data_IF_667033462747
#
_entry.id   IF_667033462747
#
_cell.length_a   1.000
_cell.length_b   1.000
_cell.length_c   1.000
_cell.angle_alpha   90.00
_cell.angle_beta   90.00
_cell.angle_gamma   90.00
#
_symmetry.space_group_name_H-M   'P 1'
#
loop_
_entity.id
_entity.type
_entity.pdbx_description
1 polymer ?
#
# COMPACT_ATOMS: atom_id res chain seq x y z
N UNK A 1 17.94 1.95 22.95
CA UNK A 1 17.30 2.62 21.73
C UNK A 1 16.14 3.85 22.24
N UNK A 2 15.55 4.51 21.42
CA UNK A 2 14.26 5.38 22.34
C UNK A 2 13.70 4.85 21.28
N UNK A 3 11.80 4.22 21.61
CA UNK A 3 11.10 3.79 21.06
C UNK A 3 10.64 4.59 20.14
N UNK A 4 10.12 3.66 19.02
CA UNK A 4 9.81 4.36 17.78
C UNK A 4 8.31 5.28 17.85
N UNK A 5 7.98 6.62 17.04
CA UNK A 5 7.20 6.90 17.26
C UNK A 5 6.06 6.36 16.15
N UNK A 6 4.92 6.87 16.04
CA UNK A 6 4.26 6.64 14.99
C UNK A 6 3.66 8.51 14.61
N UNK A 7 3.44 8.63 13.20
CA UNK A 7 2.75 9.48 12.70
C UNK A 7 1.75 9.45 12.02
N UNK A 8 0.41 9.24 12.61
CA UNK A 8 -0.93 8.79 11.70
C UNK A 8 -1.14 10.11 11.43
N UNK A 9 -1.76 10.02 10.06
CA UNK A 9 -1.61 11.18 9.10
C UNK A 9 -2.96 11.38 8.20
N UNK A 10 -3.59 12.29 7.54
CA UNK A 10 -4.35 12.06 6.23
C UNK A 10 -4.61 13.68 5.45
N UNK A 11 -4.90 13.27 4.69
CA UNK A 11 -4.83 14.34 4.10
C UNK A 11 -6.38 15.28 3.01
N UNK A 12 -6.92 15.80 3.42
CA UNK A 12 -7.81 16.02 2.17
C UNK A 12 -7.62 17.27 1.42
N UNK A 13 -7.86 16.79 -0.45
CA UNK A 13 -6.91 17.49 -1.14
C UNK A 13 -8.12 18.00 -2.04
N UNK A 14 -7.82 19.32 -3.29
CA UNK A 14 -8.65 19.92 -3.87
C UNK A 14 -8.70 18.62 -5.26
N UNK A 15 -8.33 17.36 -5.42
CA UNK A 15 -8.47 16.62 -6.61
C UNK A 15 -7.88 15.40 -6.50
N UNK A 16 -7.84 14.25 -7.04
CA UNK A 16 -7.17 13.27 -6.79
C UNK A 16 -6.07 12.83 -7.34
N UNK A 17 -5.49 13.94 -8.37
CA UNK A 17 -4.60 13.59 -8.71
C UNK A 17 -3.08 14.33 -8.65
N UNK A 18 -2.33 13.29 -7.71
CA UNK A 18 -1.37 13.65 -7.01
C UNK A 18 -0.24 14.65 -6.94
N UNK A 19 0.18 14.66 -8.40
CA UNK A 19 1.23 15.45 -9.27
C UNK A 19 0.75 16.89 -9.01
N UNK A 20 -0.57 17.06 -9.60
CA UNK A 20 -1.26 18.77 -9.92
C UNK A 20 -1.98 19.10 -9.08
N UNK A 21 -2.91 18.87 -8.15
CA UNK A 21 -3.73 19.10 -7.05
C UNK A 21 -3.11 19.23 -5.82
N UNK A 22 -3.87 20.40 -5.17
CA UNK A 22 -3.11 20.97 -4.02
C UNK A 22 -3.31 20.16 -2.93
N UNK A 23 -3.15 19.82 -1.79
CA UNK A 23 -3.60 19.70 -0.34
C UNK A 23 -4.48 20.94 0.02
N UNK A 24 -5.29 20.67 0.40
CA UNK A 24 -6.63 21.90 1.50
C UNK A 24 -6.41 21.62 2.65
N UNK A 25 -6.69 20.32 3.04
CA UNK A 25 -6.30 20.28 4.62
C UNK A 25 -4.98 18.77 5.18
N UNK A 26 -4.20 19.30 6.14
CA UNK A 26 -3.73 18.02 7.03
C UNK A 26 -4.38 17.86 7.89
N UNK A 27 -4.32 16.31 8.44
CA UNK A 27 -4.27 16.39 10.01
C UNK A 27 -3.30 14.93 10.95
N UNK A 28 -3.31 15.04 11.46
CA UNK A 28 -1.86 14.27 11.95
C UNK A 28 -2.11 14.03 13.67
N UNK A 29 -1.66 12.60 13.99
CA UNK A 29 -1.88 12.58 15.24
C UNK A 29 -0.63 11.58 15.76
N UNK A 30 0.51 12.37 16.69
CA UNK A 30 1.18 11.01 16.89
C UNK A 30 0.91 10.09 17.92
N UNK A 31 1.51 9.44 17.79
CA UNK A 31 1.46 7.85 18.86
C UNK A 31 2.41 7.42 19.58
N UNK A 32 3.23 7.16 20.43
CA UNK A 32 3.96 6.14 21.17
C UNK A 32 3.75 4.78 20.39
N UNK A 33 4.65 3.86 20.44
CA UNK A 33 4.80 2.43 20.26
C UNK A 33 3.71 1.14 20.42
N UNK A 34 2.85 1.87 21.58
CA UNK A 34 1.25 0.91 22.20
C UNK A 34 0.33 1.95 21.97
N UNK A 35 0.50 2.72 20.55
CA UNK A 35 -0.55 3.44 19.88
C UNK A 35 -1.59 4.40 21.14
N UNK A 36 -0.66 5.11 22.13
CA UNK A 36 -1.28 6.05 23.32
C UNK A 36 -1.05 7.18 22.59
N UNK A 37 -1.95 8.42 22.55
CA UNK A 37 -1.47 9.68 21.72
C UNK A 37 -0.68 10.35 22.43
N UNK A 38 0.28 11.36 21.87
CA UNK A 38 1.43 12.31 22.06
C UNK A 38 1.12 13.31 21.80
N UNK A 39 1.12 14.46 22.82
CA UNK A 39 0.87 15.37 22.53
C UNK A 39 -0.79 16.14 21.85
N UNK A 40 -0.61 17.64 21.64
CA UNK A 40 -1.84 17.90 20.58
C UNK A 40 -2.02 17.13 18.96
N UNK A 41 -2.89 17.05 18.35
CA UNK A 41 -3.32 16.59 17.31
C UNK A 41 -2.69 17.93 16.27
N UNK A 42 -2.16 17.76 15.34
CA UNK A 42 -1.83 18.72 14.04
C UNK A 42 -2.93 18.77 12.91
N UNK A 43 -3.74 19.80 13.40
CA UNK A 43 -4.51 20.46 12.06
C UNK A 43 -4.50 21.44 11.54
N UNK A 44 -3.96 21.66 10.19
CA UNK A 44 -3.82 22.86 8.98
C UNK A 44 -4.84 22.95 7.70
N UNK A 45 -5.21 24.29 7.30
CA UNK A 45 -5.23 24.03 6.10
C UNK A 45 -4.51 24.85 5.30
N UNK A 46 -4.16 24.34 4.20
CA UNK A 46 -3.46 25.19 3.06
C UNK A 46 -4.14 26.08 2.41
N UNK A 47 -3.75 27.34 1.88
CA UNK A 47 -4.42 28.63 0.76
C UNK A 47 -3.78 28.09 -0.42
N UNK A 48 -5.14 27.80 -1.36
CA UNK A 48 -4.51 27.70 -2.56
C UNK A 48 -3.94 29.04 -3.22
N UNK A 49 -2.91 28.54 -4.33
CA UNK A 49 -2.07 29.49 -4.79
C UNK A 49 -3.30 30.24 -5.82
N UNK A 50 -2.94 31.37 -6.61
CA UNK A 50 -3.90 32.20 -7.68
C UNK A 50 -4.18 31.55 -8.91
N UNK A 51 -3.13 30.78 -9.16
CA UNK A 51 -2.82 29.88 -10.16
C UNK A 51 -3.60 28.53 -10.32
N UNK A 52 -4.36 28.27 -9.47
CA UNK A 52 -5.08 26.95 -9.70
C UNK A 52 -6.45 27.09 -8.93
N UNK A 53 -7.26 25.65 -9.87
CA UNK A 53 -8.57 26.01 -9.68
C UNK A 53 -8.78 24.47 -8.81
N UNK A 54 -9.81 24.71 -7.71
CA UNK A 54 -9.89 22.83 -7.51
C UNK A 54 -10.84 22.23 -8.15
N UNK A 55 -10.87 20.74 -8.44
CA UNK A 55 -12.19 20.08 -8.37
C UNK A 55 -12.66 20.38 -7.76
N UNK A 56 -14.29 20.88 -8.17
CA UNK A 56 -15.76 20.72 -7.77
C UNK A 56 -16.02 19.69 -7.02
N UNK A 57 -16.02 18.38 -7.30
CA UNK A 57 -16.56 16.92 -6.99
C UNK A 57 -15.49 17.10 -5.66
N UNK A 58 -14.07 17.81 -5.80
CA UNK A 58 -13.24 17.26 -4.44
C UNK A 58 -13.74 17.78 -3.85
N UNK A 59 -14.21 19.17 -3.84
CA UNK A 59 -14.68 20.28 -2.67
C UNK A 59 -16.37 19.53 -2.32
N UNK A 60 -17.14 19.09 -2.77
CA UNK A 60 -18.35 18.44 -2.77
C UNK A 60 -18.21 16.88 -1.47
N UNK A 61 -17.04 16.25 -2.09
CA UNK A 61 -16.91 15.11 -0.94
C UNK A 61 -16.58 15.45 0.27
N UNK A 62 -15.48 16.86 0.13
CA UNK A 62 -14.60 16.57 1.39
C UNK A 62 -15.55 18.08 2.14
N UNK A 63 -16.38 18.53 1.62
CA UNK A 63 -16.88 20.16 2.21
C UNK A 63 -16.19 21.29 2.37
N UNK A 64 -14.82 20.74 2.11
CA UNK A 64 -13.63 22.00 2.17
C UNK A 64 -13.48 22.83 0.83
N UNK A 65 -14.29 24.30 1.09
CA UNK A 65 -14.22 25.41 -0.02
C UNK A 65 -12.74 26.19 -0.35
N UNK A 66 -12.01 26.55 -1.38
CA UNK A 66 -10.77 27.38 -1.48
C UNK A 66 -11.38 28.54 -0.77
N UNK A 67 -12.71 29.53 -0.28
CA UNK A 67 -12.62 30.35 0.39
C UNK A 67 -12.40 30.15 1.95
N UNK A 68 -13.01 29.04 2.46
CA UNK A 68 -12.55 28.25 3.98
C UNK A 68 -10.69 28.26 3.85
N UNK A 69 -10.58 27.48 2.63
CA UNK A 69 -8.48 27.48 3.02
C UNK A 69 -7.90 28.58 2.90
N UNK A 70 -8.64 30.08 1.78
CA UNK A 70 -7.82 31.12 2.13
C UNK A 70 -8.03 31.97 3.72
N UNK A 71 -9.26 31.70 4.21
CA UNK A 71 -9.55 32.27 5.61
C UNK A 71 -8.82 31.50 6.78
N UNK A 72 -8.80 30.29 6.88
CA UNK A 72 -8.31 29.70 7.61
C UNK A 72 -6.72 29.06 7.28
N UNK A 73 -6.72 28.74 6.35
CA UNK A 73 -4.94 28.38 6.26
C UNK A 73 -4.12 29.17 6.22
N UNK A 74 -2.42 28.26 5.88
CA UNK A 74 -1.53 29.64 5.60
C UNK A 74 -0.82 29.01 4.78
N UNK A 75 0.22 29.91 3.78
CA UNK A 75 0.69 29.40 2.38
C UNK A 75 1.22 27.96 2.31
N UNK A 76 1.49 27.47 0.90
CA UNK A 76 1.99 26.10 1.03
C UNK A 76 3.53 26.12 1.69
N UNK A 77 4.28 26.90 1.28
CA UNK A 77 5.42 26.64 2.14
C UNK A 77 5.56 26.70 3.72
N UNK A 78 4.55 27.55 4.50
CA UNK A 78 4.53 27.27 5.76
C UNK A 78 3.83 25.95 6.38
N UNK A 79 2.92 25.57 5.35
CA UNK A 79 1.92 24.17 5.22
C UNK A 79 3.13 23.44 4.97
N UNK A 80 3.80 23.26 4.29
CA UNK A 80 4.95 21.88 4.01
C UNK A 80 6.00 22.35 4.89
N UNK A 81 6.59 22.66 5.69
CA UNK A 81 7.33 23.44 6.79
C UNK A 81 6.72 22.67 8.19
N UNK A 82 5.82 22.76 8.57
CA UNK A 82 5.36 22.44 9.52
C UNK A 82 4.98 20.73 9.51
N UNK A 83 4.34 20.52 8.25
CA UNK A 83 4.27 18.66 8.29
C UNK A 83 5.32 18.24 8.01
N UNK A 84 6.92 18.73 7.30
CA UNK A 84 7.99 18.44 7.59
C UNK A 84 8.93 18.34 9.34
N UNK A 85 8.64 19.27 10.02
CA UNK A 85 9.04 19.80 11.31
C UNK A 85 8.25 18.35 12.20
N UNK A 86 6.80 17.86 11.71
CA UNK A 86 6.50 16.71 12.95
C UNK A 86 7.11 15.13 12.31
N UNK A 87 7.26 15.29 10.61
CA UNK A 87 7.35 13.86 10.02
C UNK A 87 9.34 13.52 10.64
N UNK A 88 9.69 14.78 10.17
CA UNK A 88 11.67 14.70 10.56
C UNK A 88 11.99 14.64 11.63
N UNK A 89 11.19 14.31 12.78
CA UNK A 89 11.63 14.05 14.50
C UNK A 89 11.85 12.24 13.93
N UNK A 90 13.53 12.69 14.89
CA UNK A 90 13.95 10.69 14.78
C UNK A 90 13.22 9.94 15.34
N UNK A 91 13.08 8.47 14.24
CA UNK A 91 12.26 7.07 14.61
C UNK A 91 10.98 7.40 14.44
N UNK A 92 10.40 8.39 13.84
CA UNK A 92 8.93 8.35 13.13
C UNK A 92 8.86 7.52 12.06
N UNK A 93 8.09 6.62 12.48
CA UNK A 93 7.38 6.16 11.07
C UNK A 93 5.88 6.77 10.89
N UNK A 94 5.82 7.44 9.48
CA UNK A 94 3.81 7.79 8.95
C UNK A 94 3.75 6.73 8.76
N UNK A 95 2.51 6.80 8.94
CA UNK A 95 1.47 5.85 8.73
C UNK A 95 0.03 6.59 8.46
N UNK A 96 -0.79 5.76 7.74
CA UNK A 96 -2.66 6.27 7.39
C UNK A 96 -2.90 5.00 6.82
N UNK A 97 -4.02 5.55 5.86
CA UNK A 97 -4.82 4.26 5.71
C UNK A 97 -5.23 4.54 4.21
N UNK A 98 -4.41 3.99 3.18
CA UNK A 98 -3.63 4.11 1.60
C UNK A 98 -3.08 5.44 1.50
N UNK A 99 -1.87 5.44 2.45
CA UNK A 99 -1.06 6.80 2.38
C UNK A 99 -0.44 7.17 1.53
N UNK A 100 0.49 5.67 1.33
CA UNK A 100 2.10 5.22 0.06
C UNK A 100 0.80 5.74 -0.53
N UNK A 101 0.28 5.20 -1.71
CA UNK A 101 -0.05 5.38 -2.90
C UNK A 101 -1.16 6.68 -3.18
N UNK A 102 -1.33 7.70 -1.77
CA UNK A 102 -1.83 9.11 -2.47
C UNK A 102 -1.20 9.88 -1.32
N UNK A 103 -1.58 10.03 -0.06
CA UNK A 103 -1.32 11.20 0.83
C UNK A 103 0.83 11.57 0.91
N UNK A 104 1.55 10.28 0.94
CA UNK A 104 2.87 10.38 0.48
C UNK A 104 3.42 11.08 -0.67
N UNK A 105 2.47 10.65 -1.62
CA UNK A 105 2.91 11.00 -3.70
C UNK A 105 2.10 12.90 -3.49
N UNK A 106 1.34 13.09 -2.74
CA UNK A 106 0.32 14.45 -2.36
C UNK A 106 2.46 15.13 -1.25
N UNK A 107 2.51 15.00 -0.70
CA UNK A 107 3.93 15.24 0.38
C UNK A 107 4.56 15.50 -0.30
N UNK A 108 5.14 14.25 -1.42
CA UNK A 108 6.30 14.60 -2.20
C UNK A 108 6.49 15.44 -3.03
N UNK A 109 5.48 15.95 -3.80
CA UNK A 109 5.52 16.53 -4.33
C UNK A 109 4.88 17.85 -4.13
N UNK A 110 4.38 18.69 -3.03
CA UNK A 110 4.00 19.62 -2.11
C UNK A 110 6.00 20.14 -1.47
N UNK A 111 6.70 19.10 -1.10
CA UNK A 111 7.70 19.33 -0.63
C UNK A 111 8.71 19.58 -2.09
N UNK A 112 8.85 19.10 -3.06
CA UNK A 112 9.20 19.26 -4.20
C UNK A 112 9.23 20.88 -4.59
N UNK A 113 7.87 21.46 -4.31
CA UNK A 113 7.58 22.70 -5.03
C UNK A 113 7.87 23.17 -3.97
N UNK A 114 8.23 23.10 -2.52
CA UNK A 114 8.50 24.22 -1.31
C UNK A 114 10.24 23.90 -1.44
N UNK A 115 11.10 23.24 -1.52
CA UNK A 115 12.37 23.32 -2.05
C UNK A 115 12.85 22.14 -0.88
N UNK A 116 12.14 21.41 -0.11
CA UNK A 116 12.32 20.56 1.00
C UNK A 116 12.59 18.85 -0.18
N UNK A 117 13.35 18.60 0.74
CA UNK A 117 13.61 16.88 0.48
C UNK A 117 12.56 15.92 0.16
N UNK A 118 11.77 15.30 -0.77
CA UNK A 118 10.83 14.69 -0.88
C UNK A 118 10.81 13.39 -0.27
N UNK A 119 11.65 12.83 -0.10
CA UNK A 119 12.48 11.53 0.51
C UNK A 119 13.00 11.69 1.72
N UNK A 120 13.94 12.57 2.33
CA UNK A 120 14.50 12.24 3.90
C UNK A 120 13.90 11.86 4.65
N UNK A 121 12.44 12.46 4.66
CA UNK A 121 11.13 11.63 6.26
C UNK A 121 10.59 10.39 5.98
N UNK A 122 11.54 9.99 4.73
CA UNK A 122 10.74 8.51 4.77
C UNK A 122 11.77 7.55 5.03
N UNK A 123 12.77 7.85 5.73
CA UNK A 123 14.35 7.16 5.86
C UNK A 123 15.57 7.65 6.49
N UNK A 124 15.50 8.77 6.79
CA UNK A 124 16.69 9.55 7.50
C UNK A 124 16.77 9.44 8.67
N UNK A 125 17.12 9.70 9.65
CA UNK A 125 17.12 9.86 11.77
C UNK A 125 16.38 8.58 11.92
N UNK A 126 15.97 7.48 11.26
CA UNK A 126 15.21 6.02 11.44
C UNK A 126 13.94 6.43 11.17
N UNK A 127 13.72 7.26 10.68
CA UNK A 127 12.52 7.62 10.04
C UNK A 127 11.87 6.45 9.46
N UNK A 128 11.02 6.29 8.58
CA UNK A 128 9.88 5.12 8.11
C UNK A 128 8.46 5.61 7.59
N UNK A 129 8.16 4.77 6.84
CA UNK A 129 6.72 4.32 6.53
C UNK A 129 6.02 3.54 6.14
N UNK A 130 4.73 3.49 7.12
CA UNK A 130 3.76 2.14 6.75
C UNK A 130 2.00 2.80 6.42
N UNK A 131 1.69 1.42 6.16
CA UNK A 131 -0.05 1.94 5.54
C UNK A 131 -0.95 0.94 6.28
N UNK A 132 -1.76 1.27 6.66
CA UNK A 132 -2.60 -0.29 7.68
C UNK A 132 -4.23 -0.23 6.45
N UNK A 133 -3.97 0.04 4.96
CA UNK A 133 -5.36 -0.29 4.14
C UNK A 133 -4.25 -2.30 4.06
N UNK A 134 -3.17 -2.10 3.78
CA UNK A 134 -2.80 -4.03 3.05
C UNK A 134 -2.98 -4.34 4.34
N UNK A 135 -2.77 -3.89 5.59
CA UNK A 135 -2.39 -4.35 7.23
C UNK A 135 -3.77 -5.13 7.19
N UNK A 136 -4.92 -4.25 6.99
CA UNK A 136 -6.41 -4.75 7.32
C UNK A 136 -6.31 -5.93 6.32
N UNK A 137 -5.97 -5.74 4.86
CA UNK A 137 -6.73 -6.71 3.56
C UNK A 137 -5.54 -7.87 4.55
N UNK A 138 -4.64 -8.00 4.90
CA UNK A 138 -3.52 -8.93 5.19
C UNK A 138 -3.97 -9.83 6.86
N UNK A 139 -5.00 -8.88 7.50
CA UNK A 139 -5.78 -9.62 8.66
C UNK A 139 -6.96 -10.44 7.91
N UNK A 140 -7.78 -9.46 7.26
CA UNK A 140 -8.86 -10.18 6.67
C UNK A 140 -8.80 -11.53 6.04
N UNK A 141 -7.43 -11.72 5.02
CA UNK A 141 -7.25 -12.83 3.99
C UNK A 141 -6.63 -14.15 5.47
N UNK A 142 -5.76 -13.81 6.75
CA UNK A 142 -5.37 -14.97 7.38
C UNK A 142 -5.59 -14.85 8.22
N UNK A 143 -6.53 -14.00 9.41
CA UNK A 143 -6.59 -13.62 10.76
C UNK A 143 -8.10 -13.12 10.68
N UNK A 144 -9.08 -13.37 10.53
CA UNK A 144 -9.95 -12.76 10.44
C UNK A 144 -11.09 -12.37 11.69
N UNK A 145 -10.59 -13.52 12.40
CA UNK A 145 -11.28 -13.43 13.78
C UNK A 145 -11.50 -12.56 14.73
N UNK A 146 -12.13 -11.78 15.34
CA UNK A 146 -12.41 -10.66 16.07
C UNK A 146 -12.60 -9.69 15.54
N UNK A 147 -12.88 -9.63 14.37
CA UNK A 147 -12.98 -7.72 13.58
C UNK A 147 -14.66 -8.40 12.67
N UNK A 148 -15.42 -7.72 12.87
CA UNK A 148 -16.17 -7.45 11.94
C UNK A 148 -15.94 -7.09 10.22
N UNK A 149 -16.25 -8.02 9.57
CA UNK A 149 -15.93 -7.84 7.87
C UNK A 149 -16.81 -7.08 7.12
N UNK A 150 -17.28 -5.71 7.11
CA UNK A 150 -18.72 -5.46 6.60
C UNK A 150 -18.78 -5.90 4.97
N UNK A 151 -19.64 -5.47 4.19
CA UNK A 151 -20.30 -6.12 3.10
C UNK A 151 -20.40 -4.94 2.55
N UNK A 152 -20.17 -5.07 0.81
CA UNK A 152 -20.86 -3.45 0.15
C UNK A 152 -22.48 -4.46 -0.12
N UNK A 153 -23.16 -3.46 -1.38
CA UNK A 153 -24.39 -4.18 -1.78
C UNK A 153 -24.18 -5.37 -2.33
N UNK A 154 -23.41 -5.53 -3.17
CA UNK A 154 -22.93 -6.85 -4.45
C UNK A 154 -22.36 -7.81 -3.21
N UNK A 155 -22.16 -7.69 -1.63
CA UNK A 155 -21.93 -8.76 -1.08
C UNK A 155 -20.21 -8.78 -1.18
N UNK A 156 -19.76 -8.45 -1.77
CA UNK A 156 -18.28 -8.19 -1.69
C UNK A 156 -17.91 -7.56 -0.28
N UNK A 157 -16.61 -8.02 0.38
CA UNK A 157 -15.85 -7.44 1.28
C UNK A 157 -15.64 -5.70 1.07
N UNK A 158 -15.93 -5.04 1.77
CA UNK A 158 -15.40 -3.55 2.11
C UNK A 158 -14.36 -3.47 3.02
N UNK A 159 -13.55 -2.78 2.33
CA UNK A 159 -12.27 -2.06 2.98
C UNK A 159 -12.19 -0.63 3.23
N UNK A 160 -13.42 0.21 2.72
CA UNK A 160 -13.85 1.51 3.26
C UNK A 160 -13.42 1.78 4.96
N UNK A 161 -12.63 2.69 5.20
CA UNK A 161 -12.62 2.87 6.28
C UNK A 161 -13.94 3.49 7.47
N UNK A 162 -14.51 4.20 6.61
CA UNK A 162 -15.82 4.26 7.74
C UNK A 162 -16.80 3.05 7.38
N UNK A 163 -16.52 2.06 6.85
CA UNK A 163 -17.56 1.06 6.88
C UNK A 163 -16.71 -0.12 7.82
N UNK A 164 -15.49 -0.16 7.57
CA UNK A 164 -15.28 -1.28 8.54
C UNK A 164 -15.10 -0.30 10.15
N UNK A 165 -15.00 0.92 10.45
CA UNK A 165 -15.17 1.83 11.96
C UNK A 165 -16.72 1.37 12.33
N UNK A 166 -17.54 2.07 11.41
CA UNK A 166 -18.98 1.49 11.60
C UNK A 166 -19.49 0.42 11.99
N UNK A 167 -18.90 -0.96 11.09
CA UNK A 167 -19.13 -2.44 11.63
C UNK A 167 -18.82 -2.55 12.70
N UNK A 168 -17.69 -1.97 13.57
CA UNK A 168 -16.94 -2.18 14.59
C UNK A 168 -16.91 -1.33 15.57
N UNK A 169 -17.70 -0.49 15.42
CA UNK A 169 -18.25 0.21 16.50
C UNK A 169 -17.34 1.34 16.65
N UNK A 170 -16.26 1.61 16.05
CA UNK A 170 -15.68 2.79 16.25
C UNK A 170 -15.88 4.33 16.00
N UNK A 171 -14.94 5.11 17.15
CA UNK A 171 -15.72 6.43 16.77
C UNK A 171 -15.39 6.97 15.02
N UNK A 172 -16.32 7.76 14.69
CA UNK A 172 -15.97 8.31 13.26
C UNK A 172 -17.31 9.35 12.94
N UNK A 173 -16.68 10.59 14.02
CA UNK A 173 -17.87 11.43 14.27
C UNK A 173 -18.17 12.23 12.74
N UNK A 174 -17.21 12.51 11.93
CA UNK A 174 -17.72 13.08 10.46
C UNK A 174 -16.77 12.45 9.39
N UNK A 175 -17.15 11.25 8.36
CA UNK A 175 -16.45 11.34 7.36
C UNK A 175 -15.97 12.17 6.45
N UNK A 176 -14.79 12.01 5.97
CA UNK A 176 -14.34 12.97 5.13
C UNK A 176 -13.93 14.57 6.05
N UNK A 177 -13.32 14.18 6.67
CA UNK A 177 -12.76 14.85 7.91
C UNK A 177 -11.37 14.60 8.44
N UNK A 178 -10.50 15.24 8.09
CA UNK A 178 -9.22 14.61 7.92
C UNK A 178 -8.57 13.67 9.24
N UNK A 179 -8.90 14.48 10.37
CA UNK A 179 -8.72 14.15 11.80
C UNK A 179 -9.53 12.66 12.61
N UNK A 180 -10.65 13.08 11.67
CA UNK A 180 -11.88 11.88 12.50
C UNK A 180 -11.32 10.66 11.77
N UNK A 181 -10.69 10.73 10.47
CA UNK A 181 -9.84 9.62 9.68
C UNK A 181 -8.78 8.96 10.10
N UNK A 182 -8.11 10.08 10.65
CA UNK A 182 -6.59 9.74 11.37
C UNK A 182 -7.16 8.85 12.67
N UNK A 183 -7.99 9.95 13.56
CA UNK A 183 -8.80 8.57 14.90
C UNK A 183 -9.08 7.42 14.59
N UNK A 184 -9.87 7.24 13.35
CA UNK A 184 -10.55 6.36 13.19
C UNK A 184 -9.87 4.87 12.38
N UNK A 185 -8.20 5.63 11.60
CA UNK A 185 -7.20 4.62 11.42
C UNK A 185 -6.75 4.18 12.70
N UNK A 186 -5.98 5.44 13.62
CA UNK A 186 -5.60 4.30 15.37
C UNK A 186 -6.46 3.49 15.89
N UNK A 187 -7.64 3.94 15.86
CA UNK A 187 -8.52 2.99 16.02
C UNK A 187 -8.87 1.48 15.60
N UNK A 188 -8.53 1.42 14.74
CA UNK A 188 -8.68 0.52 13.72
C UNK A 188 -7.15 -0.60 13.53
N UNK A 189 -6.21 0.03 13.81
CA UNK A 189 -5.04 -0.37 14.53
C UNK A 189 -4.95 -0.70 15.52
N UNK A 190 -5.27 -0.20 16.97
CA UNK A 190 -5.48 -0.75 18.25
C UNK A 190 -6.56 -2.58 18.49
N UNK A 191 -7.60 -1.76 17.03
CA UNK A 191 -8.69 -3.13 16.81
C UNK A 191 -7.46 -4.75 16.59
N UNK A 192 -7.08 -3.90 15.43
CA UNK A 192 -6.00 -5.57 14.37
C UNK A 192 -5.10 -5.89 16.10
N UNK A 193 -4.64 -4.58 16.60
CA UNK A 193 -3.22 -5.17 17.63
C UNK A 193 -3.99 -5.88 18.61
N UNK A 194 -5.17 -5.56 19.32
CA UNK A 194 -6.08 -6.40 20.56
C UNK A 194 -6.62 -7.46 19.98
N UNK A 195 -6.59 -8.04 18.94
CA UNK A 195 -7.12 -9.77 18.12
C UNK A 195 -5.94 -10.38 17.60
N UNK A 196 -5.00 -9.62 17.11
CA UNK A 196 -3.81 -10.12 16.34
C UNK A 196 -2.72 -9.47 16.59
N UNK A 197 -1.97 -9.46 17.20
CA UNK A 197 -1.04 -8.64 17.92
C UNK A 197 0.45 -8.96 17.22
N UNK A 198 0.45 -11.06 17.00
CA UNK A 198 1.55 -11.21 16.46
C UNK A 198 1.72 -11.07 14.97
N UNK A 199 0.45 -10.63 14.42
CA UNK A 199 -0.23 -10.39 12.86
C UNK A 199 0.59 -8.54 12.76
N UNK A 200 0.14 -7.99 13.83
CA UNK A 200 0.38 -6.29 13.56
C UNK A 200 1.98 -6.52 13.23
N UNK A 201 2.60 -6.93 14.66
CA UNK A 201 4.19 -6.80 15.03
C UNK A 201 4.39 -6.97 13.41
N UNK A 202 4.50 -8.52 13.09
CA UNK A 202 5.06 -9.17 11.72
C UNK A 202 4.50 -8.26 10.55
N UNK A 203 3.67 -7.46 10.20
CA UNK A 203 3.02 -6.49 9.58
C UNK A 203 3.97 -5.37 9.05
N UNK A 204 3.97 -4.83 10.83
CA UNK A 204 4.52 -3.66 11.17
C UNK A 204 6.15 -3.98 10.83
N UNK A 205 6.99 -5.20 10.91
CA UNK A 205 8.22 -5.39 10.44
C UNK A 205 8.13 -5.17 9.02
N UNK A 206 7.39 -5.29 7.77
CA UNK A 206 7.71 -5.12 6.43
C UNK A 206 7.75 -4.07 6.36
N UNK A 207 7.59 -2.78 7.33
CA UNK A 207 7.86 -1.56 6.75
C UNK A 207 8.89 -1.43 6.38
N UNK A 208 10.34 -2.27 6.62
CA UNK A 208 11.76 -1.94 6.07
C UNK A 208 11.83 -2.82 4.99
N UNK A 209 12.24 -2.64 3.97
CA UNK A 209 12.74 -3.20 2.67
C UNK A 209 13.96 -4.12 3.03
N UNK A 210 14.34 -4.26 3.92
CA UNK A 210 15.20 -5.42 3.69
C UNK A 210 15.12 -6.66 5.05
N UNK A 211 13.80 -5.92 5.64
CA UNK A 211 12.87 -7.50 6.09
C UNK A 211 11.90 -7.93 5.23
N UNK A 212 11.71 -7.40 3.88
CA UNK A 212 10.97 -7.48 2.90
C UNK A 212 12.01 -8.69 1.88
N UNK A 213 12.95 -7.92 2.24
CA UNK A 213 14.23 -8.72 1.07
C UNK A 213 14.36 -10.07 1.77
N UNK A 214 14.42 -10.44 2.73
CA UNK A 214 14.62 -11.42 4.34
C UNK A 214 13.46 -12.06 3.70
N UNK A 215 12.10 -12.13 4.30
CA UNK A 215 10.83 -12.53 3.70
C UNK A 215 10.85 -13.17 2.58
N UNK A 216 11.33 -12.87 1.80
CA UNK A 216 11.37 -13.18 0.33
C UNK A 216 12.57 -13.83 -0.36
N UNK A 217 13.57 -13.70 0.76
CA UNK A 217 14.42 -14.44 0.56
C UNK A 217 15.65 -14.48 -0.72
N UNK A 218 15.48 -12.95 -1.22
CA UNK A 218 16.00 -11.90 -2.21
C UNK A 218 17.67 -11.93 -2.04
N UNK A 219 18.50 -12.17 -3.20
CA UNK A 219 17.90 -12.54 -4.63
C UNK A 219 17.46 -13.52 -4.65
N UNK A 220 16.30 -13.82 -5.75
CA UNK A 220 15.58 -14.83 -6.24
C UNK A 220 16.40 -15.64 -7.11
N UNK A 221 17.24 -16.11 -7.03
CA UNK A 221 17.78 -17.34 -7.84
C UNK A 221 17.02 -18.41 -7.82
N UNK A 222 17.23 -19.93 -9.06
CA UNK A 222 16.80 -21.03 -9.19
C UNK A 222 17.01 -21.95 -7.68
N UNK A 223 17.90 -21.40 -6.99
CA UNK A 223 18.06 -22.42 -5.55
C UNK A 223 17.26 -21.33 -4.42
N UNK A 224 17.47 -20.06 -4.18
CA UNK A 224 16.33 -19.50 -2.97
C UNK A 224 15.32 -19.28 -3.32
N UNK A 225 14.82 -19.18 -4.81
CA UNK A 225 12.91 -18.81 -4.74
C UNK A 225 12.39 -19.95 -4.58
N UNK A 226 11.09 -19.41 -3.42
CA UNK A 226 10.39 -19.98 -3.03
C UNK A 226 8.85 -19.10 -3.48
N UNK A 227 8.15 -19.78 -3.23
CA UNK A 227 6.39 -19.12 -3.13
C UNK A 227 6.09 -18.87 -2.15
N UNK A 228 5.39 -17.37 -1.99
CA UNK A 228 5.22 -16.60 -1.11
C UNK A 228 3.85 -16.27 -1.03
N UNK A 229 2.77 -16.15 0.14
CA UNK A 229 2.15 -14.81 0.14
C UNK A 229 2.03 -13.69 -0.12
N UNK A 230 1.14 -13.46 -1.29
CA UNK A 230 1.14 -11.86 -1.22
C UNK A 230 -0.36 -11.05 -1.07
N UNK A 231 -0.75 -10.23 -0.21
CA UNK A 231 -1.75 -9.75 0.23
C UNK A 231 -1.51 -8.24 -1.01
N UNK A 232 -2.72 -7.74 -1.86
CA UNK A 232 -2.65 -6.50 -2.43
C UNK A 232 -4.17 -6.13 -2.76
N UNK A 233 -4.46 -4.99 -3.17
CA UNK A 233 -5.66 -4.53 -3.73
C UNK A 233 -6.23 -5.23 -5.00
N UNK A 234 -4.54 -5.12 -5.97
CA UNK A 234 -4.77 -5.92 -7.53
C UNK A 234 -5.31 -7.12 -7.55
N UNK A 235 -5.43 -8.02 -6.24
CA UNK A 235 -6.15 -9.26 -6.29
C UNK A 235 -7.54 -9.11 -5.71
N UNK A 236 -8.26 -9.56 -6.58
CA UNK A 236 -10.32 -9.66 -6.09
C UNK A 236 -10.09 -9.78 -4.48
N UNK A 237 -11.55 -9.09 -3.98
CA UNK A 237 -11.05 -9.07 -2.64
C UNK A 237 -12.21 -10.44 -2.30
N UNK A 238 -12.89 -11.55 -3.36
CA UNK A 238 -13.17 -12.45 -3.00
C UNK A 238 -12.39 -13.46 -2.90
N UNK A 239 -10.78 -13.18 -3.68
CA UNK A 239 -9.66 -13.96 -3.10
C UNK A 239 -8.97 -13.59 -1.90
N UNK A 240 -9.82 -12.62 -0.78
CA UNK A 240 -9.12 -12.63 0.48
C UNK A 240 -8.20 -11.26 0.04
N UNK A 241 -8.15 -10.73 -1.33
CA UNK A 241 -6.90 -9.76 -1.95
C UNK A 241 -5.66 -10.33 -1.76
N UNK A 242 -5.65 -11.88 -1.53
CA UNK A 242 -4.37 -12.74 -2.05
C UNK A 242 -3.97 -13.46 -2.78
N UNK A 243 -3.04 -13.88 -3.15
CA UNK A 243 -1.98 -14.83 -4.14
C UNK A 243 -0.98 -15.23 -3.66
N UNK A 244 -1.00 -16.75 -4.22
CA UNK A 244 0.44 -17.64 -3.52
C UNK A 244 0.93 -17.20 -5.03
N UNK A 245 2.29 -16.55 -4.53
CA UNK A 245 3.03 -15.88 -5.78
C UNK A 245 4.81 -16.88 -6.32
N UNK A 246 5.31 -16.98 -6.70
CA UNK A 246 6.85 -17.15 -7.39
C UNK A 246 7.32 -15.96 -8.02
N UNK A 247 8.64 -15.44 -7.17
CA UNK A 247 9.60 -14.86 -7.20
C UNK A 247 9.99 -15.21 -8.98
N UNK A 248 10.04 -14.15 -10.13
CA UNK A 248 10.44 -14.53 -11.14
C UNK A 248 11.88 -13.21 -11.30
N UNK A 249 12.27 -12.57 -10.89
CA UNK A 249 13.43 -12.12 -11.55
C UNK A 249 13.49 -10.58 -10.28
N UNK A 250 14.30 -10.14 -9.99
CA UNK A 250 14.58 -8.36 -9.44
C UNK A 250 14.44 -7.83 -10.65
N UNK A 251 14.08 -6.59 -10.42
CA UNK A 251 13.46 -5.77 -11.82
C UNK A 251 15.00 -4.94 -12.50
N UNK A 252 14.88 -4.75 -13.53
CA UNK A 252 16.52 -4.77 -14.16
C UNK A 252 17.03 -2.94 -13.63
N UNK A 253 15.90 -2.63 -13.99
CA UNK A 253 16.33 -0.99 -13.79
C UNK A 253 15.73 -0.69 -12.16
N UNK A 254 15.17 -1.11 -11.94
CA UNK A 254 14.86 -0.81 -10.01
C UNK A 254 14.71 -1.68 -9.20
N UNK A 255 16.28 -1.31 -8.23
CA UNK A 255 16.47 -2.27 -6.96
C UNK A 255 15.68 -2.82 -6.16
N UNK A 256 14.51 -1.89 -5.93
CA UNK A 256 13.50 -2.07 -5.19
C UNK A 256 11.63 -2.92 -4.92
N UNK A 257 12.23 -3.22 -6.41
CA UNK A 257 10.98 -4.06 -7.37
C UNK A 257 11.16 -5.89 -7.89
N UNK A 258 10.39 -6.21 -6.71
CA UNK A 258 10.28 -7.83 -7.38
C UNK A 258 9.38 -7.97 -8.88
N UNK A 259 9.92 -8.79 -9.62
CA UNK A 259 8.90 -9.28 -10.85
C UNK A 259 8.06 -10.49 -10.20
N UNK A 260 7.01 -10.93 -10.19
CA UNK A 260 6.22 -12.19 -9.47
C UNK A 260 5.35 -12.78 -10.79
N UNK A 261 5.32 -14.17 -10.45
CA UNK A 261 4.25 -14.81 -11.25
C UNK A 261 2.95 -15.55 -9.89
N UNK A 262 1.65 -15.00 -9.98
CA UNK A 262 0.38 -15.92 -9.36
C UNK A 262 0.16 -17.34 -10.05
N UNK A 263 0.86 -17.88 -8.90
CA UNK A 263 0.78 -19.36 -9.05
C UNK A 263 -0.94 -19.75 -9.23
N UNK A 264 -1.85 -19.37 -9.61
CA UNK A 264 -3.38 -19.51 -9.86
C UNK A 264 -2.88 -20.26 -11.38
N UNK A 265 -1.44 -19.86 -12.05
CA UNK A 265 -1.97 -19.82 -13.51
C UNK A 265 -0.40 -20.14 -13.58
N UNK A 266 -0.82 -21.33 -14.70
CA UNK A 266 0.48 -21.99 -14.90
C UNK A 266 1.73 -21.32 -15.89
N UNK A 267 3.07 -21.33 -14.99
CA UNK A 267 4.27 -20.62 -15.77
C UNK A 267 4.78 -20.81 -17.08
N UNK A 268 4.44 -22.28 -17.79
CA UNK A 268 5.23 -22.60 -18.56
C UNK A 268 5.49 -22.11 -20.13
N UNK A 269 4.03 -20.91 -19.72
CA UNK A 269 4.05 -20.27 -21.12
C UNK A 269 4.76 -19.41 -21.09
N UNK A 270 5.49 -18.79 -20.25
CA UNK A 270 6.81 -17.82 -20.04
C UNK A 270 8.12 -18.33 -20.87
N UNK A 271 8.33 -19.81 -20.88
CA UNK A 271 8.96 -20.46 -21.69
C UNK A 271 9.60 -20.41 -22.98
N UNK A 272 8.19 -20.16 -23.98
CA UNK A 272 7.87 -19.81 -25.01
C UNK A 272 7.87 -18.31 -25.67
N UNK A 273 7.50 -17.21 -24.83
CA UNK A 273 7.22 -15.93 -25.08
C UNK A 273 8.30 -15.28 -25.34
N UNK A 274 8.45 -14.27 -26.08
CA UNK A 274 9.55 -13.17 -26.73
C UNK A 274 9.26 -12.33 -25.96
N UNK A 275 10.23 -11.50 -25.57
CA UNK A 275 10.36 -9.86 -24.79
C UNK A 275 8.98 -9.08 -25.47
N UNK A 276 8.98 -8.70 -26.64
CA UNK A 276 7.68 -7.96 -26.88
C UNK A 276 6.31 -8.52 -26.92
N UNK A 277 6.70 -10.08 -26.86
CA UNK A 277 4.82 -11.00 -26.53
C UNK A 277 4.26 -10.39 -25.17
N UNK A 278 5.86 -10.65 -24.19
CA UNK A 278 5.67 -9.86 -22.49
C UNK A 278 4.94 -8.91 -22.38
N UNK A 279 5.85 -7.76 -22.83
CA UNK A 279 5.40 -6.91 -23.14
C UNK A 279 3.96 -6.18 -23.68
N UNK A 280 3.63 -6.65 -24.86
CA UNK A 280 2.57 -6.78 -25.43
C UNK A 280 1.25 -7.22 -23.87
N UNK A 281 1.36 -8.32 -23.61
CA UNK A 281 0.69 -9.06 -22.44
C UNK A 281 0.38 -8.31 -20.95
N UNK A 282 1.97 -7.42 -20.58
CA UNK A 282 1.89 -6.68 -19.26
C UNK A 282 1.26 -5.15 -19.66
N UNK A 283 1.73 -4.51 -20.59
CA UNK A 283 1.47 -3.06 -20.37
C UNK A 283 0.60 -2.71 -21.19
N UNK A 284 -0.72 -3.70 -22.11
CA UNK A 284 -1.49 -3.20 -22.62
C UNK A 284 -2.80 -3.51 -22.21
N UNK A 285 -3.87 -2.83 -21.91
CA UNK A 285 -5.50 -2.69 -21.44
C UNK A 285 -5.69 -4.23 -21.99
N UNK A 286 -6.65 -4.94 -21.10
CA UNK A 286 -7.18 -6.15 -21.37
C UNK A 286 -7.85 -5.87 -22.93
N UNK A 287 -9.02 -4.73 -22.56
CA UNK A 287 -9.41 -4.90 -24.06
C UNK A 287 -8.58 -4.12 -25.20
N UNK A 288 -7.62 -3.67 -24.99
CA UNK A 288 -6.40 -3.18 -25.89
C UNK A 288 -5.79 -4.69 -27.06
N UNK A 289 -5.93 -5.99 -26.07
CA UNK A 289 -5.54 -7.42 -26.38
C UNK A 289 -5.79 -7.61 -28.03
N UNK A 290 -5.19 -8.17 -28.29
CA UNK A 290 -5.62 -9.11 -29.69
C UNK A 290 -6.47 -10.69 -29.30
N UNK A 291 -7.35 -10.59 -29.60
CA UNK A 291 -8.38 -11.87 -29.83
C UNK A 291 -7.70 -13.08 -29.26
N UNK A 292 -8.35 -14.10 -28.23
CA UNK A 292 -7.84 -14.97 -27.33
C UNK A 292 -6.22 -14.70 -26.96
N UNK A 293 -5.76 -13.35 -26.94
CA UNK A 293 -4.36 -13.02 -25.90
C UNK A 293 -5.01 -12.61 -24.52
N UNK A 294 -4.67 -12.89 -23.32
CA UNK A 294 -4.84 -12.88 -21.86
C UNK A 294 -3.67 -12.12 -21.37
N UNK A 295 -3.94 -11.02 -20.53
CA UNK A 295 -2.77 -10.54 -19.56
C UNK A 295 -1.96 -12.01 -19.02
N UNK A 296 -0.50 -11.59 -18.78
CA UNK A 296 0.21 -12.30 -18.25
C UNK A 296 0.02 -12.29 -16.60
N UNK A 297 0.00 -13.05 -16.25
CA UNK A 297 -0.12 -13.32 -14.14
C UNK A 297 0.89 -12.51 -13.85
N UNK A 298 1.44 -11.66 -14.05
CA UNK A 298 2.38 -11.17 -13.35
C UNK A 298 2.25 -9.89 -12.55
N UNK A 299 3.16 -10.10 -11.49
CA UNK A 299 2.88 -8.66 -11.04
C UNK A 299 3.73 -8.18 -10.22
N UNK A 300 4.40 -7.08 -10.60
CA UNK A 300 5.65 -6.47 -9.53
C UNK A 300 5.11 -5.77 -7.88
N UNK A 301 6.26 -5.97 -7.08
CA UNK A 301 6.20 -5.66 -6.03
C UNK A 301 7.53 -5.12 -5.20
N UNK A 302 6.88 -3.69 -4.93
CA UNK A 302 7.77 -2.80 -4.58
C UNK A 302 8.03 -2.58 -2.97
N UNK A 303 9.49 -3.37 -2.50
CA UNK A 303 9.82 -3.43 -1.05
C UNK A 303 10.01 -2.47 -0.27
N UNK A 304 10.08 -1.38 -0.91
CA UNK A 304 9.67 0.21 -0.44
C UNK A 304 8.75 0.69 -0.19
N UNK A 305 7.40 -0.02 -0.79
CA UNK A 305 6.19 0.24 -0.43
C UNK A 305 5.25 -0.56 0.62
N UNK A 306 5.91 -0.90 1.39
CA UNK A 306 5.55 -1.87 2.78
C UNK A 306 4.70 -2.86 2.24
N UNK A 307 5.09 -3.62 1.28
CA UNK A 307 4.37 -4.40 0.42
C UNK A 307 3.84 -5.68 1.70
N UNK A 308 2.44 -6.10 1.74
CA UNK A 308 2.04 -7.42 2.92
C UNK A 308 2.90 -8.94 2.11
N UNK A 309 3.35 -9.51 2.65
CA UNK A 309 4.60 -10.58 1.79
C UNK A 309 4.33 -11.19 3.21
N UNK A 310 4.73 -12.84 2.81
CA UNK A 310 4.75 -13.79 3.80
C UNK A 310 5.28 -15.03 3.25
N UNK A 311 6.56 -15.29 3.44
CA UNK A 311 7.27 -16.63 3.03
C UNK A 311 7.05 -17.87 3.66
N UNK A 312 6.54 -17.87 4.61
CA UNK A 312 5.68 -19.38 5.06
C UNK A 312 4.38 -18.93 4.16
N UNK A 313 4.10 -20.05 3.51
CA UNK A 313 2.54 -20.07 2.76
C UNK A 313 1.87 -21.09 3.55
N UNK A 314 2.58 -21.44 4.40
CA UNK A 314 1.63 -22.74 5.39
C UNK A 314 1.10 -21.82 6.42
N UNK A 315 1.39 -20.04 6.58
CA UNK A 315 0.47 -19.12 6.72
C UNK A 315 -1.22 -19.51 6.61
N UNK A 316 -1.05 -19.38 5.60
CA UNK A 316 -2.22 -19.54 4.94
C UNK A 316 -3.33 -21.12 5.34
N UNK A 317 -3.77 -21.18 6.10
CA UNK A 317 -4.34 -22.46 6.12
C UNK A 317 -5.21 -23.43 5.63
N UNK A 318 -5.51 -24.50 5.39
CA UNK A 318 -6.54 -25.53 4.75
C UNK A 318 -7.73 -24.99 4.61
N UNK A 319 -8.14 -24.62 5.67
CA UNK A 319 -9.74 -23.88 5.87
C UNK A 319 -9.90 -22.79 4.93
N UNK A 320 -8.99 -21.16 5.39
CA UNK A 320 -8.88 -20.25 4.48
C UNK A 320 -8.40 -20.23 3.11
N UNK A 321 -7.56 -21.62 2.89
CA UNK A 321 -7.13 -21.42 1.12
C UNK A 321 -8.75 -21.83 1.36
N UNK A 322 -9.34 -22.97 0.78
CA UNK A 322 -10.85 -23.56 0.78
C UNK A 322 -11.70 -22.30 0.57
N UNK A 323 -11.73 -21.41 1.48
CA UNK A 323 -12.65 -20.30 2.44
C UNK A 323 -12.47 -19.16 0.71
N UNK A 324 -10.96 -18.86 0.74
CA UNK A 324 -10.24 -17.99 -0.94
C UNK A 324 -10.88 -18.72 -2.07
N UNK A 325 -10.78 -20.20 -2.50
CA UNK A 325 -10.73 -20.56 -3.49
C UNK A 325 -9.37 -21.03 -4.34
N UNK A 326 -8.06 -21.10 -3.51
CA UNK A 326 -7.31 -21.14 -3.58
C UNK A 326 -6.82 -22.66 -3.69
N UNK A 327 -6.05 -23.13 -4.53
CA UNK A 327 -5.91 -24.64 -4.38
C UNK A 327 -3.99 -24.65 -4.83
N UNK A 328 -3.66 -25.28 -3.18
CA UNK A 328 -2.60 -25.06 -3.07
C UNK A 328 -2.07 -26.15 -3.86
N UNK A 329 -2.51 -27.25 -3.63
CA UNK A 329 -1.34 -28.60 -4.59
C UNK A 329 -1.52 -28.30 -5.97
N UNK A 330 -2.37 -26.90 -6.32
CA UNK A 330 -1.77 -26.80 -7.87
C UNK A 330 -0.76 -25.57 -7.89
N UNK A 331 -0.66 -24.61 -7.01
CA UNK A 331 0.58 -23.77 -6.54
C UNK A 331 1.27 -24.43 -6.59
N UNK A 332 1.57 -25.65 -5.99
CA UNK A 332 3.01 -26.51 -5.65
C UNK A 332 3.13 -27.12 -7.30
N UNK A 333 2.20 -27.26 -7.33
CA UNK A 333 2.93 -27.88 -8.88
C UNK A 333 3.49 -27.09 -9.89
N UNK A 334 2.22 -25.68 -10.05
CA UNK A 334 3.24 -24.61 -11.04
C UNK A 334 4.09 -24.12 -10.18
N UNK A 335 4.70 -24.35 -8.70
CA UNK A 335 6.09 -23.49 -7.99
C UNK A 335 7.10 -24.07 -8.98
N UNK A 336 6.87 -25.77 -9.19
CA UNK A 336 7.89 -26.99 -9.53
C UNK A 336 7.73 -26.29 -11.31
N UNK A 337 7.19 -26.01 -11.54
CA UNK A 337 7.04 -25.81 -12.97
C UNK A 337 7.88 -24.67 -13.20
N UNK A 338 7.57 -23.63 -12.47
CA UNK A 338 8.51 -22.46 -12.16
C UNK A 338 9.76 -22.36 -12.19
N UNK A 339 10.08 -23.19 -11.39
CA UNK A 339 11.49 -23.34 -11.06
C UNK A 339 12.36 -24.33 -12.32
N UNK A 340 11.52 -25.01 -12.82
CA UNK A 340 12.01 -25.61 -14.28
C UNK A 340 11.93 -24.74 -15.02
N UNK A 341 12.33 -23.93 -15.32
CA UNK A 341 11.91 -22.43 -16.38
C UNK A 341 13.71 -21.80 -16.62
N UNK A 342 13.31 -22.03 -18.06
CA UNK A 342 14.65 -21.36 -18.60
C UNK A 342 15.39 -20.38 -17.67
N UNK A 343 16.36 -19.77 -17.54
CA UNK A 343 16.61 -18.41 -17.25
C UNK A 343 16.06 -17.64 -18.04
N UNK A 344 15.80 -16.71 -17.52
CA UNK A 344 14.79 -15.28 -17.71
C UNK A 344 15.38 -14.55 -17.68
N UNK A 345 17.01 -14.27 -16.92
CA UNK A 345 17.32 -12.97 -16.53
C UNK A 345 17.77 -11.88 -17.46
N UNK A 346 17.91 -12.93 -19.14
CA UNK A 346 17.80 -11.51 -19.95
C UNK A 346 16.57 -11.15 -20.82
N UNK A 347 15.54 -11.76 -20.68
CA UNK A 347 14.42 -11.15 -20.96
C UNK A 347 13.88 -9.90 -20.52
N UNK A 348 14.14 -9.90 -19.09
CA UNK A 348 13.49 -8.72 -18.32
C UNK A 348 13.70 -7.25 -18.57
N UNK A 349 15.37 -7.13 -18.65
CA UNK A 349 16.07 -5.69 -19.76
C UNK A 349 15.30 -5.00 -20.50
N UNK A 350 14.67 -6.22 -21.76
CA UNK A 350 13.93 -6.21 -22.71
C UNK A 350 12.79 -5.89 -22.81
N UNK A 351 12.03 -6.33 -21.96
CA UNK A 351 10.62 -6.17 -21.59
C UNK A 351 9.85 -4.75 -21.02
N UNK A 352 11.20 -4.34 -19.88
CA UNK A 352 10.96 -3.10 -18.80
C UNK A 352 11.83 -1.96 -19.84
N UNK A 353 12.56 -1.66 -21.31
CA UNK A 353 12.81 -1.25 -21.65
C UNK A 353 11.71 -0.05 -21.62
N UNK A 354 12.17 1.37 -21.54
CA UNK A 354 10.98 2.42 -21.99
C UNK A 354 10.70 2.90 -23.37
N UNK A 355 10.06 3.26 -23.55
CA UNK A 355 9.96 3.47 -25.34
C UNK A 355 10.58 4.42 -25.43
#
# INVERSE_FOLDING_TARGET
MAPHTFLWHDYETFGANTRRDRPAQFAAIRTDAALNEIGDPLMLYCQPANDYLPDPQSCLITGITPQLCLEKGVPEHDFANRIEAEFAQPGTIGVGYNTIRFDDEITRFMFWRNLIDPYAREWQNQCGRWDLLDVVRMTYALRPDGIAWPKKEDGTPSFKLEHLSKANGLLHEAAHDALSDVRATIALARLIRQHNPKLFDFALSLHKKDRVAAELRLPATALTARPFLHVSGMFPAERGCLAVMWPLASHPTNKNELIAWDLAHDPRELATLGADEIRLRMFSRAADLPEGTTRLPIKTIHLNKSPMVVGNVNTLTPALAQRWGMDLAQAAQHADMARALPDMSGIWPAVFARP
#
